data_IF_306603152844
#
_entry.id   IF_306603152844
#
_cell.length_a   1.000
_cell.length_b   1.000
_cell.length_c   1.000
_cell.angle_alpha   90.00
_cell.angle_beta   90.00
_cell.angle_gamma   90.00
#
_symmetry.space_group_name_H-M   'P 1'
#
loop_
_entity.id
_entity.type
_entity.pdbx_description
1 polymer ?
#
# COMPACT_ATOMS: atom_id res chain seq x y z
N UNK A 1 36.11 -53.30 19.44
CA UNK A 1 36.33 -54.64 20.35
C UNK A 1 37.10 -55.49 19.19
N UNK A 2 38.52 -55.22 18.88
CA UNK A 2 39.20 -55.68 18.53
C UNK A 2 40.53 -55.75 19.17
N UNK A 3 40.56 -56.51 20.45
CA UNK A 3 42.09 -56.63 21.21
C UNK A 3 41.88 -57.77 22.16
N UNK A 4 41.02 -59.36 21.92
CA UNK A 4 40.94 -59.84 22.48
C UNK A 4 40.85 -61.40 21.65
N UNK A 5 41.95 -61.56 21.02
CA UNK A 5 42.18 -62.58 20.23
C UNK A 5 43.85 -63.30 20.15
N UNK A 6 44.34 -62.92 21.15
CA UNK A 6 46.03 -62.98 21.70
C UNK A 6 46.39 -63.79 22.67
N UNK A 7 45.11 -64.47 23.44
CA UNK A 7 45.85 -65.21 24.41
C UNK A 7 45.02 -66.20 24.75
N UNK A 8 44.91 -67.49 24.23
CA UNK A 8 44.59 -69.09 24.57
C UNK A 8 45.10 -69.56 23.48
N UNK A 9 46.99 -69.64 23.76
CA UNK A 9 47.14 -71.17 23.64
C UNK A 9 47.46 -71.98 24.63
N UNK A 10 47.03 -73.15 24.83
CA UNK A 10 46.89 -74.47 25.06
C UNK A 10 45.91 -74.70 25.86
N UNK A 11 45.54 -76.04 25.27
CA UNK A 11 44.85 -77.33 25.76
C UNK A 11 44.09 -77.88 24.68
N UNK A 12 44.79 -78.81 23.75
CA UNK A 12 44.29 -80.01 23.54
C UNK A 12 44.80 -81.07 23.39
N UNK A 13 44.36 -82.40 23.86
CA UNK A 13 45.04 -83.72 24.11
C UNK A 13 44.66 -84.41 22.62
N UNK A 14 45.71 -84.86 22.20
CA UNK A 14 46.24 -85.66 21.33
C UNK A 14 45.60 -87.31 21.39
N UNK A 15 44.64 -87.17 20.74
CA UNK A 15 44.21 -88.89 20.45
C UNK A 15 43.28 -89.70 19.76
N UNK A 16 43.44 -90.30 18.50
CA UNK A 16 42.75 -91.06 18.11
C UNK A 16 41.17 -90.86 17.68
N UNK A 17 41.61 -91.25 16.47
CA UNK A 17 40.18 -92.21 15.06
C UNK A 17 38.74 -92.17 15.48
N UNK A 18 38.47 -91.85 14.46
CA UNK A 18 36.82 -92.52 14.61
C UNK A 18 35.55 -92.18 15.40
N UNK A 19 35.57 -91.18 16.54
CA UNK A 19 35.19 -90.30 17.59
C UNK A 19 34.68 -88.89 16.90
N UNK A 20 35.73 -88.39 16.30
CA UNK A 20 36.00 -86.74 16.22
C UNK A 20 34.71 -86.40 15.41
N UNK A 21 34.23 -87.26 13.71
CA UNK A 21 33.32 -87.07 12.99
C UNK A 21 32.10 -86.48 13.12
N UNK A 22 31.85 -87.78 14.48
CA UNK A 22 30.31 -87.96 15.40
C UNK A 22 30.11 -86.43 16.03
N UNK A 23 31.23 -86.29 16.59
CA UNK A 23 30.65 -85.03 17.55
C UNK A 23 31.24 -83.69 16.81
N UNK A 24 31.79 -83.50 16.12
CA UNK A 24 31.82 -82.45 14.93
C UNK A 24 30.32 -82.24 14.17
N UNK A 25 29.81 -83.07 13.86
CA UNK A 25 28.47 -83.17 12.98
C UNK A 25 27.20 -82.80 13.84
N UNK A 26 27.47 -83.17 15.09
CA UNK A 26 26.63 -83.17 16.26
C UNK A 26 26.72 -81.76 16.67
N UNK A 27 27.71 -80.91 16.93
CA UNK A 27 28.20 -79.52 17.09
C UNK A 27 27.45 -78.76 16.04
N UNK A 28 27.70 -78.88 14.65
CA UNK A 28 27.77 -78.60 13.91
C UNK A 28 25.81 -78.30 13.32
N UNK A 29 25.42 -79.81 13.57
CA UNK A 29 23.85 -79.55 13.54
C UNK A 29 23.26 -79.02 14.76
N UNK A 30 23.60 -78.59 15.84
CA UNK A 30 23.04 -78.11 17.20
C UNK A 30 23.12 -76.47 16.89
N UNK A 31 24.72 -76.26 16.45
CA UNK A 31 25.01 -74.86 15.55
C UNK A 31 24.16 -74.27 14.76
N UNK A 32 23.74 -75.27 13.57
CA UNK A 32 22.99 -74.61 12.65
C UNK A 32 21.14 -75.17 13.06
N UNK A 33 20.86 -75.79 14.33
CA UNK A 33 19.24 -75.58 14.73
C UNK A 33 19.72 -74.44 15.82
N UNK A 34 20.72 -74.12 16.54
CA UNK A 34 20.57 -72.96 16.86
C UNK A 34 20.51 -71.66 16.57
N UNK A 35 21.24 -71.54 15.34
CA UNK A 35 21.41 -70.53 14.76
C UNK A 35 19.76 -70.10 14.04
N UNK A 36 19.31 -71.17 13.49
CA UNK A 36 18.21 -71.11 13.11
C UNK A 36 16.92 -70.82 13.99
N UNK A 37 17.18 -71.11 15.17
CA UNK A 37 16.30 -70.45 16.21
C UNK A 37 16.29 -69.28 16.41
N UNK A 38 17.61 -69.00 16.79
CA UNK A 38 17.61 -67.13 16.51
C UNK A 38 17.71 -66.63 15.75
N UNK A 39 17.46 -66.92 14.24
CA UNK A 39 16.96 -66.27 12.95
C UNK A 39 15.66 -66.42 12.60
N UNK A 40 14.95 -67.53 13.63
CA UNK A 40 13.32 -67.38 13.68
C UNK A 40 12.75 -66.34 14.53
N UNK A 41 13.72 -65.68 15.42
CA UNK A 41 12.94 -64.99 16.15
C UNK A 41 13.28 -63.67 16.14
N UNK A 42 11.86 -62.50 15.67
CA UNK A 42 12.39 -61.45 15.68
C UNK A 42 11.42 -60.53 16.82
N UNK A 43 11.65 -59.27 16.90
CA UNK A 43 11.28 -58.84 18.11
C UNK A 43 10.93 -57.48 17.60
N UNK A 44 9.82 -57.10 18.08
CA UNK A 44 9.13 -55.78 17.78
C UNK A 44 9.29 -54.92 19.23
N UNK A 45 9.91 -53.49 19.11
CA UNK A 45 10.07 -52.77 19.63
C UNK A 45 8.44 -51.92 20.40
N UNK A 46 8.43 -51.40 21.32
CA UNK A 46 7.50 -50.60 22.10
C UNK A 46 6.74 -48.99 20.97
N UNK A 47 5.49 -49.42 20.35
CA UNK A 47 5.17 -48.54 19.07
C UNK A 47 5.53 -48.30 17.88
N UNK A 48 6.06 -49.61 17.96
CA UNK A 48 6.44 -50.44 16.79
C UNK A 48 5.64 -51.56 16.39
N UNK A 49 4.58 -52.20 15.13
CA UNK A 49 3.78 -52.97 14.86
C UNK A 49 4.42 -54.08 13.45
N UNK A 50 4.62 -55.19 13.66
CA UNK A 50 4.81 -55.76 12.40
C UNK A 50 3.82 -56.79 11.67
N UNK A 51 4.35 -56.41 10.56
CA UNK A 51 3.56 -57.48 9.11
C UNK A 51 4.53 -59.00 8.79
N UNK A 52 3.79 -59.55 8.50
CA UNK A 52 4.39 -60.76 8.01
C UNK A 52 4.69 -61.02 6.52
N UNK A 53 5.43 -60.67 5.41
CA UNK A 53 5.59 -61.18 4.39
C UNK A 53 5.82 -62.75 4.13
N UNK A 54 4.80 -63.88 3.71
CA UNK A 54 4.92 -64.52 3.47
C UNK A 54 5.41 -65.14 2.08
N UNK A 55 6.36 -65.80 1.43
CA UNK A 55 6.63 -65.75 0.17
C UNK A 55 5.47 -66.80 -0.64
N UNK A 56 4.92 -67.69 0.15
CA UNK A 56 3.81 -68.43 -0.50
C UNK A 56 2.83 -68.03 -0.76
N UNK A 57 2.40 -67.27 0.41
CA UNK A 57 0.86 -66.61 0.38
C UNK A 57 0.73 -65.30 0.84
N UNK A 58 1.60 -64.17 0.21
CA UNK A 58 2.00 -62.84 0.36
C UNK A 58 2.08 -62.23 1.78
N UNK A 59 1.56 -61.25 2.12
CA UNK A 59 1.26 -60.06 3.02
C UNK A 59 0.48 -60.67 3.81
N UNK A 60 0.41 -61.13 5.20
CA UNK A 60 -0.44 -61.63 5.94
C UNK A 60 -1.61 -60.84 6.80
N UNK A 61 -2.80 -60.91 6.83
CA UNK A 61 -3.47 -59.83 7.36
C UNK A 61 -3.18 -59.23 8.75
N UNK A 62 -2.51 -60.52 9.34
CA UNK A 62 -2.31 -60.13 11.00
C UNK A 62 -1.31 -59.28 11.36
N UNK A 63 -1.75 -58.13 12.27
CA UNK A 63 -0.75 -57.69 12.95
C UNK A 63 -0.15 -57.81 14.03
N UNK A 64 0.67 -57.83 14.14
CA UNK A 64 1.91 -58.42 15.44
C UNK A 64 2.21 -57.31 16.67
N UNK A 65 1.63 -57.17 17.46
CA UNK A 65 1.99 -56.10 18.48
C UNK A 65 3.61 -56.18 19.11
N UNK A 66 3.72 -55.48 20.23
CA UNK A 66 5.40 -55.31 20.51
C UNK A 66 5.56 -56.47 21.00
N UNK A 67 6.30 -57.13 21.49
CA UNK A 67 7.40 -58.81 21.88
C UNK A 67 7.79 -59.31 20.81
N UNK A 68 8.63 -60.62 21.52
CA UNK A 68 9.32 -61.32 20.75
C UNK A 68 8.07 -62.38 19.80
N UNK A 69 8.29 -62.61 18.66
CA UNK A 69 7.31 -62.75 17.56
C UNK A 69 8.19 -64.24 16.87
N UNK A 70 7.82 -65.17 16.40
CA UNK A 70 8.52 -66.49 15.44
C UNK A 70 8.08 -66.40 14.27
N UNK A 71 8.88 -66.20 12.98
CA UNK A 71 9.30 -66.57 11.96
C UNK A 71 10.03 -67.61 11.03
N UNK A 72 9.67 -67.93 10.50
CA UNK A 72 9.97 -68.64 9.57
C UNK A 72 11.13 -68.43 8.37
N UNK A 73 12.30 -68.57 8.82
CA UNK A 73 13.31 -67.48 8.18
C UNK A 73 13.40 -68.75 6.47
N UNK A 74 13.62 -67.38 5.36
CA UNK A 74 13.40 -67.56 4.15
C UNK A 74 11.96 -67.62 3.64
N UNK A 75 11.34 -68.01 4.43
CA UNK A 75 9.68 -68.08 4.04
C UNK A 75 8.75 -66.92 4.39
N UNK A 76 9.09 -66.36 5.70
CA UNK A 76 8.69 -65.62 5.94
C UNK A 76 9.66 -63.99 6.53
N UNK A 77 9.17 -62.93 5.96
CA UNK A 77 10.14 -61.73 6.52
C UNK A 77 8.85 -60.80 7.25
N UNK A 78 9.54 -59.94 8.31
CA UNK A 78 8.76 -59.36 8.92
C UNK A 78 9.06 -57.91 8.75
N UNK A 79 7.93 -56.77 8.09
CA UNK A 79 7.58 -55.96 7.88
C UNK A 79 7.06 -55.19 9.02
N UNK A 80 8.22 -53.85 9.72
CA UNK A 80 8.03 -53.26 11.03
C UNK A 80 7.69 -51.85 10.33
N UNK A 81 6.47 -51.61 11.63
CA UNK A 81 5.99 -50.08 11.12
C UNK A 81 5.91 -49.12 12.42
N UNK A 82 6.60 -48.13 12.20
CA UNK A 82 6.57 -47.42 13.48
C UNK A 82 5.14 -46.49 13.18
N UNK A 83 4.33 -46.52 14.33
CA UNK A 83 2.87 -46.70 14.22
C UNK A 83 2.41 -45.10 15.64
N UNK A 84 3.48 -44.72 15.96
CA UNK A 84 3.60 -43.63 16.72
C UNK A 84 3.32 -42.16 15.35
N UNK A 85 2.81 -41.11 16.13
CA UNK A 85 2.66 -39.81 15.22
C UNK A 85 3.68 -38.96 14.98
N UNK A 86 3.82 -38.89 13.57
CA UNK A 86 5.21 -38.65 13.19
C UNK A 86 4.65 -36.95 11.98
N UNK A 87 5.37 -35.42 12.75
CA UNK A 87 5.30 -34.26 12.25
C UNK A 87 5.32 -34.11 10.70
N UNK A 88 4.91 -34.06 9.92
CA UNK A 88 4.94 -33.42 8.60
C UNK A 88 4.63 -31.83 8.34
N UNK A 89 5.81 -31.37 7.92
CA UNK A 89 5.12 -30.21 6.97
C UNK A 89 5.30 -29.89 5.63
N UNK A 90 4.27 -29.49 4.99
CA UNK A 90 4.44 -29.60 3.55
C UNK A 90 3.59 -27.99 2.81
N UNK A 91 4.44 -27.64 2.07
CA UNK A 91 4.05 -26.35 1.76
C UNK A 91 3.40 -26.25 0.19
N UNK A 92 2.70 -25.77 -0.03
CA UNK A 92 1.44 -25.90 -1.14
C UNK A 92 1.10 -24.65 -1.82
N UNK A 93 1.85 -23.85 -3.02
CA UNK A 93 1.66 -23.36 -3.92
C UNK A 93 0.26 -22.84 -4.32
N UNK A 94 -0.52 -22.19 -3.97
CA UNK A 94 -2.16 -22.15 -4.11
C UNK A 94 -2.92 -20.95 -4.63
N UNK A 95 -3.72 -20.95 -5.75
CA UNK A 95 -4.76 -19.38 -5.96
C UNK A 95 -5.74 -19.58 -5.31
N UNK A 96 -6.09 -18.27 -4.86
CA UNK A 96 -7.34 -17.86 -4.23
C UNK A 96 -8.38 -17.47 -5.31
N UNK A 97 -9.72 -17.39 -5.22
CA UNK A 97 -10.53 -16.77 -5.50
C UNK A 97 -10.57 -15.73 -6.63
N UNK A 98 -9.88 -14.61 -6.45
CA UNK A 98 -9.53 -13.70 -6.80
C UNK A 98 -7.52 -13.93 -7.38
N UNK A 99 -8.11 -15.09 -7.76
CA UNK A 99 -6.86 -15.44 -8.42
C UNK A 99 -5.31 -14.57 -8.21
N UNK A 100 -5.04 -14.49 -6.38
CA UNK A 100 -3.85 -14.30 -5.96
C UNK A 100 -2.80 -15.54 -5.69
N UNK A 101 -1.98 -15.64 -5.98
CA UNK A 101 -1.10 -16.89 -5.18
C UNK A 101 -0.97 -16.75 -3.85
N UNK A 102 -0.62 -17.70 -3.03
CA UNK A 102 -0.77 -18.07 -1.80
C UNK A 102 0.26 -19.20 -1.46
N UNK A 103 1.38 -18.94 -0.53
CA UNK A 103 2.17 -20.18 -0.30
C UNK A 103 1.33 -20.48 1.20
N UNK A 104 1.35 -21.85 1.21
CA UNK A 104 0.69 -22.05 2.43
C UNK A 104 1.10 -23.40 3.26
N UNK A 105 2.06 -23.31 4.42
CA UNK A 105 2.77 -24.39 4.73
C UNK A 105 1.48 -25.24 5.90
N UNK A 106 0.57 -26.06 5.75
CA UNK A 106 0.62 -27.41 6.38
C UNK A 106 1.07 -28.03 7.48
N UNK A 107 1.17 -28.61 8.38
CA UNK A 107 1.71 -29.28 9.40
C UNK A 107 0.67 -30.39 10.08
N UNK A 108 0.80 -31.65 9.59
CA UNK A 108 0.53 -32.51 9.97
C UNK A 108 0.81 -33.44 10.64
N UNK A 109 -0.05 -33.95 11.74
CA UNK A 109 0.80 -35.24 12.67
C UNK A 109 -0.17 -36.21 12.38
N UNK A 110 0.55 -37.88 11.57
CA UNK A 110 0.26 -38.14 11.01
C UNK A 110 0.56 -39.73 11.89
N UNK A 111 -0.05 -40.97 11.75
CA UNK A 111 0.40 -42.50 12.07
C UNK A 111 -0.72 -43.08 10.57
N UNK A 112 -0.11 -44.17 11.06
CA UNK A 112 -0.75 -45.17 10.21
C UNK A 112 -2.52 -46.45 10.96
N UNK A 113 -2.97 -46.22 10.34
CA UNK A 113 -3.98 -47.19 11.71
C UNK A 113 -3.48 -48.72 11.80
N UNK A 114 -3.64 -48.85 13.14
CA UNK A 114 -2.86 -49.56 13.48
C UNK A 114 -3.71 -51.71 12.61
N UNK A 115 -4.61 -51.30 12.49
CA UNK A 115 -5.53 -52.59 12.05
C UNK A 115 -5.49 -52.83 10.79
N UNK A 116 -5.10 -51.60 9.68
CA UNK A 116 -5.17 -52.40 8.24
C UNK A 116 -3.71 -51.50 7.97
N UNK A 117 -2.93 -52.40 8.36
CA UNK A 117 -1.63 -52.22 8.44
C UNK A 117 -1.04 -53.11 7.19
N UNK A 118 -1.70 -54.27 7.01
CA UNK A 118 -1.76 -54.89 5.82
C UNK A 118 -1.71 -54.34 4.73
N UNK A 119 -3.08 -53.53 4.67
CA UNK A 119 -3.54 -53.19 3.18
C UNK A 119 -2.98 -51.89 2.19
N UNK A 120 -2.51 -51.15 4.31
CA UNK A 120 -1.24 -49.59 3.66
C UNK A 120 0.16 -50.47 2.97
N UNK A 121 0.31 -51.58 3.37
CA UNK A 121 1.96 -52.02 2.93
C UNK A 121 1.71 -52.70 1.14
N UNK A 122 0.60 -52.97 0.84
CA UNK A 122 0.08 -53.70 -0.05
C UNK A 122 -0.55 -52.34 -1.21
N UNK A 123 -0.93 -51.25 -0.46
CA UNK A 123 -1.52 -50.41 -1.59
C UNK A 123 -0.35 -49.24 -1.66
N UNK A 124 0.65 -48.83 -0.57
CA UNK A 124 1.56 -47.55 -0.59
C UNK A 124 2.82 -47.83 -0.34
N UNK A 125 2.96 -49.27 0.79
CA UNK A 125 4.47 -49.76 0.80
C UNK A 125 4.77 -48.92 2.49
N UNK A 126 5.97 -49.17 2.43
CA UNK A 126 6.36 -48.42 4.03
C UNK A 126 6.48 -46.79 3.75
N UNK A 127 6.78 -46.34 2.75
CA UNK A 127 6.17 -45.03 3.10
C UNK A 127 5.60 -44.46 2.17
N UNK A 128 4.15 -44.38 3.06
CA UNK A 128 3.10 -44.37 2.78
C UNK A 128 2.98 -43.28 3.12
N UNK A 129 3.87 -42.22 3.92
CA UNK A 129 3.53 -40.97 4.18
C UNK A 129 3.89 -39.77 3.35
N UNK A 130 5.30 -40.48 2.56
CA UNK A 130 5.68 -39.48 1.70
C UNK A 130 4.81 -39.60 0.43
N UNK A 131 4.45 -40.87 -0.20
CA UNK A 131 4.10 -40.95 -1.20
C UNK A 131 2.73 -40.30 -1.23
N UNK A 132 1.69 -40.60 -0.45
CA UNK A 132 0.07 -39.98 -0.29
C UNK A 132 0.00 -38.81 0.25
N UNK A 133 0.50 -38.16 1.09
CA UNK A 133 0.16 -37.18 2.14
C UNK A 133 0.39 -35.77 1.36
N UNK A 134 1.45 -35.72 0.56
CA UNK A 134 2.05 -34.65 -0.43
C UNK A 134 0.95 -34.28 -0.96
N UNK A 135 0.38 -35.11 -1.56
CA UNK A 135 -0.77 -35.46 -2.87
C UNK A 135 -2.08 -34.60 -2.29
N UNK A 136 -2.62 -35.58 -1.44
CA UNK A 136 -3.62 -34.89 -0.88
C UNK A 136 -3.88 -34.00 -0.04
N UNK A 137 -2.61 -33.17 0.60
CA UNK A 137 -2.47 -31.87 1.24
C UNK A 137 -2.22 -30.85 -0.09
N UNK A 138 -1.88 -30.83 -1.25
CA UNK A 138 -2.34 -30.33 -2.03
C UNK A 138 -3.49 -29.97 -2.74
N UNK A 139 -3.91 -31.37 -3.14
CA UNK A 139 -5.03 -31.21 -3.29
C UNK A 139 -6.08 -30.68 -2.77
N UNK A 140 -6.16 -30.58 -1.31
CA UNK A 140 -7.80 -30.80 -0.32
C UNK A 140 -6.77 -29.11 -0.44
N UNK A 141 -6.00 -28.19 -0.02
CA UNK A 141 -5.45 -26.99 0.21
C UNK A 141 -5.96 -26.25 -1.26
N UNK A 142 -5.47 -26.48 -1.93
CA UNK A 142 -5.79 -25.77 -3.59
C UNK A 142 -7.89 -25.90 -3.81
N UNK A 143 -8.63 -26.80 -3.45
CA UNK A 143 -10.17 -26.74 -3.38
C UNK A 143 -10.62 -25.97 -2.35
N UNK A 144 -9.84 -26.02 -1.05
CA UNK A 144 -10.13 -24.76 -0.22
C UNK A 144 -10.28 -23.28 0.05
N UNK A 145 -8.63 -23.42 -0.28
CA UNK A 145 -8.44 -21.97 -0.56
C UNK A 145 -8.98 -21.02 -1.99
N UNK A 146 -8.93 -21.85 -3.18
CA UNK A 146 -9.89 -21.67 -3.93
C UNK A 146 -11.77 -20.99 -3.91
N UNK A 147 -12.06 -21.37 -2.52
CA UNK A 147 -13.40 -20.96 -2.37
C UNK A 147 -13.38 -19.44 -1.55
N UNK A 148 -12.27 -19.08 -1.23
CA UNK A 148 -11.92 -17.39 -0.15
C UNK A 148 -11.17 -16.90 -0.86
N UNK A 149 -11.25 -15.02 -0.68
CA UNK A 149 -10.54 -14.13 -1.40
C UNK A 149 -9.72 -14.02 -0.60
N UNK A 150 -8.69 -13.56 -0.66
CA UNK A 150 -7.01 -13.25 0.13
C UNK A 150 -7.20 -12.07 1.27
N UNK A 151 -8.08 -11.49 1.74
CA UNK A 151 -8.26 -10.67 2.61
C UNK A 151 -8.78 -11.51 3.60
N UNK A 152 -9.92 -12.75 3.18
CA UNK A 152 -10.77 -13.27 4.00
C UNK A 152 -9.82 -14.59 4.61
N UNK A 153 -8.77 -14.80 4.00
CA UNK A 153 -7.85 -16.31 4.54
C UNK A 153 -6.58 -15.61 5.59
N UNK A 154 -6.69 -14.15 5.86
CA UNK A 154 -6.19 -13.54 6.92
C UNK A 154 -7.25 -13.67 8.12
N UNK A 155 -8.06 -12.80 7.40
CA UNK A 155 -9.59 -12.59 8.44
C UNK A 155 -10.03 -13.52 9.25
N UNK A 156 -10.30 -14.91 8.32
CA UNK A 156 -11.31 -15.60 8.47
C UNK A 156 -10.36 -16.94 8.99
N UNK A 157 -8.90 -16.82 9.37
CA UNK A 157 -8.21 -18.06 9.67
C UNK A 157 -8.22 -19.46 9.67
N UNK A 158 -9.29 -19.21 11.19
CA UNK A 158 -9.50 -20.72 11.96
C UNK A 158 -11.05 -20.84 11.01
N UNK A 159 -11.67 -20.43 10.64
CA UNK A 159 -12.53 -20.67 9.60
C UNK A 159 -11.97 -21.82 8.38
N UNK A 160 -11.43 -21.22 7.68
CA UNK A 160 -10.63 -21.65 6.74
C UNK A 160 -9.51 -23.10 7.05
N UNK A 161 -8.90 -23.10 8.55
CA UNK A 161 -8.09 -24.35 9.03
C UNK A 161 -9.32 -25.42 9.75
N UNK A 162 -10.20 -25.12 10.04
CA UNK A 162 -11.16 -26.28 10.15
C UNK A 162 -11.66 -26.73 8.98
N UNK A 163 -12.21 -26.25 7.86
CA UNK A 163 -12.68 -26.72 7.03
C UNK A 163 -11.42 -27.44 6.13
N UNK A 164 -10.14 -27.08 6.39
CA UNK A 164 -8.85 -27.91 5.53
C UNK A 164 -8.69 -29.09 6.73
N UNK A 165 -8.86 -29.07 7.96
CA UNK A 165 -8.59 -29.70 8.51
C UNK A 165 -9.80 -30.82 8.62
N UNK A 166 -11.35 -30.71 8.06
CA UNK A 166 -11.85 -31.52 8.16
C UNK A 166 -12.00 -32.79 6.87
N UNK A 167 -11.72 -31.66 5.92
CA UNK A 167 -11.56 -32.76 4.47
C UNK A 167 -10.39 -33.40 4.35
N UNK A 168 -9.03 -32.96 5.22
CA UNK A 168 -7.89 -33.93 5.27
C UNK A 168 -8.50 -34.75 6.01
N UNK A 169 -9.14 -35.01 6.84
CA UNK A 169 -8.77 -36.04 7.58
C UNK A 169 -10.17 -36.96 6.82
N UNK A 170 -11.18 -36.21 6.29
CA UNK A 170 -12.06 -37.15 5.29
C UNK A 170 -11.09 -38.09 4.22
N UNK A 171 -10.36 -37.17 3.77
CA UNK A 171 -9.46 -38.02 2.42
C UNK A 171 -8.54 -38.83 2.71
N UNK A 172 -7.47 -38.63 4.46
CA UNK A 172 -6.80 -39.70 4.23
C UNK A 172 -7.50 -40.81 4.94
N UNK A 173 -8.40 -40.85 5.70
CA UNK A 173 -9.56 -42.04 5.95
C UNK A 173 -9.56 -42.94 4.56
N UNK A 174 -9.37 -42.57 3.52
CA UNK A 174 -9.82 -43.86 2.63
C UNK A 174 -8.20 -44.44 2.58
N UNK A 175 -7.38 -43.80 2.63
CA UNK A 175 -5.75 -44.23 3.04
C UNK A 175 -5.69 -45.09 4.15
N UNK A 176 -6.42 -45.27 4.97
CA UNK A 176 -6.58 -46.13 6.63
C UNK A 176 -5.46 -45.09 6.78
N UNK A 177 -5.20 -43.82 6.63
CA UNK A 177 -4.40 -42.77 7.70
C UNK A 177 -5.27 -42.03 8.84
N UNK A 178 -4.48 -42.09 9.69
CA UNK A 178 -5.20 -41.33 11.05
C UNK A 178 -4.32 -40.09 10.72
N UNK A 179 -5.11 -38.60 11.23
CA UNK A 179 -4.38 -37.60 11.29
C UNK A 179 -4.55 -37.15 12.61
N UNK A 180 -4.00 -37.21 13.55
CA UNK A 180 -4.07 -36.49 15.16
C UNK A 180 -4.17 -35.09 14.96
N UNK A 181 -3.33 -34.46 14.36
CA UNK A 181 -3.73 -33.02 14.11
C UNK A 181 -3.27 -32.50 12.86
N UNK A 182 -3.94 -30.87 12.28
CA UNK A 182 -4.05 -30.32 11.36
C UNK A 182 -3.37 -29.38 11.26
N UNK A 183 -2.72 -28.62 11.09
CA UNK A 183 -2.74 -26.68 11.72
C UNK A 183 -2.02 -26.39 10.21
N UNK A 184 -2.18 -24.92 10.04
CA UNK A 184 -1.70 -24.28 8.76
C UNK A 184 -0.54 -23.20 9.83
N UNK A 185 0.68 -24.00 9.59
CA UNK A 185 1.77 -22.90 10.04
C UNK A 185 1.89 -21.88 9.53
N UNK A 186 2.26 -21.72 8.19
CA UNK A 186 2.68 -20.53 7.82
C UNK A 186 1.96 -20.26 6.74
N UNK A 187 1.62 -18.84 6.07
CA UNK A 187 0.43 -18.30 5.15
C UNK A 187 1.34 -17.20 4.60
N UNK A 188 1.84 -17.66 3.29
CA UNK A 188 2.67 -16.25 2.58
C UNK A 188 1.60 -15.56 1.49
N UNK A 189 1.52 -14.13 1.38
CA UNK A 189 0.68 -13.90 0.07
C UNK A 189 1.69 -13.44 -0.82
N UNK A 190 2.20 -13.09 -2.06
CA UNK A 190 3.18 -12.13 -2.66
C UNK A 190 3.71 -10.86 -1.91
N UNK A 191 4.83 -10.07 -2.33
CA UNK A 191 5.74 -9.27 -1.22
C UNK A 191 4.41 -8.38 -2.32
N UNK A 192 4.58 -7.73 -3.44
CA UNK A 192 3.86 -6.90 -4.01
C UNK A 192 1.86 -7.05 -3.74
N UNK A 193 1.53 -8.01 -3.22
CA UNK A 193 0.11 -8.13 -2.92
C UNK A 193 -0.20 -7.47 -1.55
N UNK A 194 0.90 -7.98 -0.58
CA UNK A 194 1.45 -7.15 0.88
C UNK A 194 1.06 -5.45 0.75
N UNK A 195 2.01 -5.45 -0.17
CA UNK A 195 2.69 -4.26 -0.21
C UNK A 195 0.93 -2.71 -0.61
N UNK A 196 0.01 -3.82 -1.37
CA UNK A 196 -0.73 -3.33 -2.34
C UNK A 196 -2.23 -3.09 -1.16
N UNK A 197 -2.20 -4.38 -0.21
CA UNK A 197 -3.23 -4.05 0.78
C UNK A 197 -2.73 -3.02 2.26
N UNK A 198 -1.80 -3.32 2.24
CA UNK A 198 -1.10 -2.34 2.89
C UNK A 198 -1.09 -0.92 2.10
N UNK A 199 -0.67 -0.34 1.27
CA UNK A 199 -1.37 0.85 0.26
C UNK A 199 -2.70 1.23 0.58
N UNK A 200 -3.51 0.45 0.38
CA UNK A 200 -4.93 0.61 -0.19
C UNK A 200 -5.47 0.26 1.85
N UNK A 201 -5.02 0.22 2.35
CA UNK A 201 -5.09 0.40 4.10
C UNK A 201 -5.30 1.75 4.29
N UNK A 202 -4.03 2.32 3.91
CA UNK A 202 -3.32 3.45 4.24
C UNK A 202 -3.95 4.65 3.15
N UNK A 203 -4.38 4.63 2.58
CA UNK A 203 -4.82 5.00 1.59
C UNK A 203 -6.62 5.58 1.98
N UNK A 204 -7.14 4.34 2.71
CA UNK A 204 -8.59 4.22 3.30
C UNK A 204 -8.26 4.97 4.47
N UNK A 205 -7.69 4.75 5.12
CA UNK A 205 -7.85 5.12 6.47
C UNK A 205 -6.98 7.14 6.38
N UNK A 206 -6.82 7.64 5.57
CA UNK A 206 -6.30 9.01 4.70
C UNK A 206 -7.99 9.25 4.62
N UNK A 207 -8.57 9.02 3.54
CA UNK A 207 -9.76 8.84 3.29
C UNK A 207 -10.54 9.04 4.26
N UNK A 208 -10.74 8.51 5.10
CA UNK A 208 -11.07 8.18 6.43
C UNK A 208 -11.09 9.78 7.23
N UNK A 209 -10.01 10.01 7.40
CA UNK A 209 -9.24 11.21 7.93
C UNK A 209 -9.82 12.33 7.27
N UNK A 210 -9.32 12.53 6.08
CA UNK A 210 -10.13 13.90 5.29
C UNK A 210 -10.96 14.23 5.38
N UNK A 211 -12.48 12.73 5.37
CA UNK A 211 -13.64 13.11 5.49
C UNK A 211 -13.92 13.71 6.83
N UNK A 212 -13.36 13.26 8.06
CA UNK A 212 -13.56 14.01 9.02
C UNK A 212 -12.85 15.34 9.36
N UNK A 213 -11.74 15.67 8.97
CA UNK A 213 -11.48 16.79 8.50
C UNK A 213 -12.43 17.71 7.78
N UNK A 214 -12.98 17.41 7.32
CA UNK A 214 -14.20 18.30 6.14
C UNK A 214 -15.25 18.69 7.20
N UNK A 215 -15.32 17.36 7.74
CA UNK A 215 -16.75 17.18 8.76
C UNK A 215 -16.66 18.21 10.18
N UNK A 216 -15.39 18.24 10.61
CA UNK A 216 -14.76 19.30 11.54
C UNK A 216 -15.08 20.91 10.55
N UNK A 217 -14.67 20.79 9.88
CA UNK A 217 -14.36 22.52 9.24
C UNK A 217 -15.82 22.81 9.13
N UNK A 218 -16.75 22.20 8.51
CA UNK A 218 -18.02 22.52 8.70
C UNK A 218 -19.00 23.00 9.23
N UNK A 219 -18.72 21.99 10.74
CA UNK A 219 -19.59 22.23 11.84
C UNK A 219 -18.45 23.91 12.51
N UNK A 220 -17.30 23.99 12.12
CA UNK A 220 -16.32 25.23 12.84
C UNK A 220 -17.07 26.04 11.88
N UNK A 221 -17.10 25.88 10.63
CA UNK A 221 -17.65 27.02 9.85
C UNK A 221 -19.29 27.62 10.10
N UNK A 222 -20.18 26.49 10.41
CA UNK A 222 -21.33 26.70 11.18
C UNK A 222 -21.41 27.60 12.26
N UNK A 223 -20.32 27.24 13.54
CA UNK A 223 -20.91 27.88 14.31
C UNK A 223 -19.99 29.36 14.48
N UNK A 224 -18.98 29.43 13.34
CA UNK A 224 -18.49 31.01 13.27
C UNK A 224 -19.87 31.70 12.62
N UNK A 225 -20.59 31.27 11.84
CA UNK A 225 -21.84 31.51 11.10
C UNK A 225 -22.70 32.15 11.85
N UNK A 226 -22.98 31.04 13.08
CA UNK A 226 -24.29 31.34 13.93
C UNK A 226 -23.57 32.22 15.23
N UNK A 227 -22.88 32.09 15.69
CA UNK A 227 -21.56 33.64 16.34
C UNK A 227 -22.28 34.59 15.88
N UNK A 228 -21.74 34.87 14.36
CA UNK A 228 -21.50 36.30 13.58
C UNK A 228 -22.63 36.77 13.57
N UNK A 229 -23.82 36.03 13.20
CA UNK A 229 -25.56 35.88 13.15
C UNK A 229 -25.76 36.42 14.97
N UNK A 230 -25.10 35.92 15.75
CA UNK A 230 -25.60 36.35 16.98
C UNK A 230 -24.80 37.68 17.74
N UNK A 231 -23.75 37.89 17.00
CA UNK A 231 -23.32 39.77 17.00
C UNK A 231 -23.70 40.44 16.52
N UNK A 232 -23.78 40.01 15.56
CA UNK A 232 -24.56 40.63 14.43
C UNK A 232 -26.02 41.25 15.20
N UNK A 233 -27.16 40.47 14.91
CA UNK A 233 -28.45 40.64 15.61
C UNK A 233 -28.05 41.25 17.44
N UNK A 234 -27.14 40.95 18.05
CA UNK A 234 -26.69 41.54 19.44
C UNK A 234 -26.30 43.40 18.88
N UNK A 235 -25.42 43.28 18.16
CA UNK A 235 -25.02 44.41 17.53
C UNK A 235 -26.64 45.73 16.98
N UNK A 236 -26.84 44.87 16.56
CA UNK A 236 -28.14 45.77 15.79
C UNK A 236 -29.59 46.03 16.86
N UNK A 237 -29.75 45.24 18.09
CA UNK A 237 -30.28 45.42 19.28
C UNK A 237 -29.79 46.46 20.42
N UNK A 238 -28.54 46.69 20.19
CA UNK A 238 -27.70 47.33 20.68
C UNK A 238 -27.61 48.70 20.22
N UNK A 239 -27.83 49.10 19.18
CA UNK A 239 -27.96 49.99 17.87
C UNK A 239 -28.87 50.45 17.85
N UNK A 240 -30.06 49.97 18.10
CA UNK A 240 -31.67 50.44 18.06
C UNK A 240 -32.07 51.12 19.73
N UNK A 241 -31.15 50.25 20.18
CA UNK A 241 -31.64 50.66 21.68
C UNK A 241 -30.58 52.21 21.98
N UNK A 242 -29.69 52.95 21.25
CA UNK A 242 -28.57 53.74 21.08
C UNK A 242 -29.06 54.48 20.19
N UNK A 243 -30.16 54.05 19.17
CA UNK A 243 -30.71 55.28 18.39
C UNK A 243 -31.94 55.78 19.66
N UNK A 244 -32.16 55.33 20.10
CA UNK A 244 -33.46 56.00 20.74
C UNK A 244 -32.92 56.70 22.03
N UNK A 245 -31.70 56.63 22.64
CA UNK A 245 -31.55 57.42 23.00
C UNK A 245 -29.77 57.96 23.04
N UNK A 246 -29.50 59.09 22.21
CA UNK A 246 -28.26 59.91 22.25
C UNK A 246 -27.52 59.99 23.30
N UNK A 247 -28.34 60.59 24.19
CA UNK A 247 -27.06 60.50 26.24
C UNK A 247 -26.68 59.05 26.25
N UNK A 248 -27.01 57.78 25.52
CA UNK A 248 -26.36 56.50 26.08
C UNK A 248 -24.44 56.52 24.96
N UNK A 249 -24.31 57.18 23.65
CA UNK A 249 -23.50 57.15 22.88
C UNK A 249 -21.97 58.26 24.06
N UNK A 250 -22.59 59.37 24.45
CA UNK A 250 -22.10 60.26 24.74
C UNK A 250 -21.35 59.56 26.39
N UNK A 251 -22.54 58.53 27.23
CA UNK A 251 -22.15 57.94 28.23
C UNK A 251 -21.20 56.93 28.04
N UNK A 252 -21.02 56.38 26.77
CA UNK A 252 -19.95 54.60 26.36
C UNK A 252 -18.80 55.58 26.07
N UNK A 253 -19.33 56.91 25.01
CA UNK A 253 -17.84 57.46 24.83
C UNK A 253 -16.62 57.75 26.09
N UNK A 254 -17.74 58.04 27.22
CA UNK A 254 -16.80 58.85 28.36
C UNK A 254 -16.54 57.34 29.43
N UNK A 255 -17.03 56.47 29.20
CA UNK A 255 -16.87 54.76 29.78
C UNK A 255 -15.70 54.37 29.09
N UNK A 256 -15.69 54.85 28.06
CA UNK A 256 -14.41 53.61 27.04
C UNK A 256 -13.39 54.69 27.24
N UNK A 257 -13.43 56.15 27.41
CA UNK A 257 -12.10 57.28 27.59
C UNK A 257 -11.80 56.62 29.01
N UNK A 258 -12.53 56.49 29.91
CA UNK A 258 -12.18 56.69 31.61
C UNK A 258 -11.62 54.98 31.82
N UNK A 259 -11.92 53.75 30.88
CA UNK A 259 -11.29 52.70 30.74
C UNK A 259 -9.96 52.63 29.81
N UNK A 260 -9.83 53.50 28.97
CA UNK A 260 -8.61 53.73 28.12
C UNK A 260 -7.56 54.79 29.28
N UNK A 261 -7.95 55.72 29.80
CA UNK A 261 -7.51 56.40 30.79
C UNK A 261 -6.92 55.49 31.80
N UNK A 262 -7.44 54.51 32.04
CA UNK A 262 -6.91 53.36 33.42
C UNK A 262 -6.37 52.46 33.51
N UNK A 263 -6.08 51.95 31.69
CA UNK A 263 -5.23 51.40 31.37
C UNK A 263 -4.15 51.88 31.21
N UNK A 264 -3.76 53.11 30.76
CA UNK A 264 -2.74 53.53 30.54
C UNK A 264 -2.36 54.16 31.68
N UNK A 265 -3.43 54.42 32.79
CA UNK A 265 -2.17 54.75 33.78
C UNK A 265 -1.42 53.67 34.76
N UNK A 266 -2.09 52.72 34.46
CA UNK A 266 -1.21 51.11 35.04
C UNK A 266 -0.42 50.91 34.16
N UNK A 267 0.22 51.01 32.97
CA UNK A 267 1.02 51.13 32.19
C UNK A 267 2.09 51.46 32.52
N UNK A 268 3.56 50.86 32.70
CA UNK A 268 4.95 51.33 33.01
C UNK A 268 5.38 52.49 32.00
N UNK A 269 4.55 52.66 30.96
CA UNK A 269 5.12 53.94 30.30
C UNK A 269 3.99 54.86 30.16
N UNK A 270 4.03 56.55 30.55
CA UNK A 270 3.28 57.22 30.88
C UNK A 270 3.19 58.12 29.35
N UNK A 271 2.48 57.70 28.58
CA UNK A 271 1.78 58.74 27.38
C UNK A 271 0.73 59.50 28.19
N UNK A 272 1.11 60.55 27.87
CA UNK A 272 -0.12 61.26 27.73
C UNK A 272 -1.13 62.00 26.46
N UNK A 273 -2.15 61.64 26.69
CA UNK A 273 -2.73 61.69 25.85
C UNK A 273 -3.90 63.07 25.91
N UNK A 274 -3.70 63.93 24.54
CA UNK A 274 -4.58 64.96 24.39
C UNK A 274 -6.56 64.70 24.83
N UNK A 275 -7.04 65.56 24.99
CA UNK A 275 -7.99 65.36 25.47
C UNK A 275 -8.76 65.10 23.65
N UNK A 276 -8.76 65.66 22.44
CA UNK A 276 -8.79 65.78 21.33
C UNK A 276 -8.44 63.80 20.76
N UNK A 277 -6.99 63.68 21.60
CA UNK A 277 -6.90 62.30 20.50
C UNK A 277 -7.31 61.28 21.42
N UNK A 278 -8.29 61.82 22.62
CA UNK A 278 -9.36 60.88 23.43
C UNK A 278 -11.03 60.96 22.84
N UNK A 279 -11.18 62.00 21.70
CA UNK A 279 -12.15 61.77 20.92
C UNK A 279 -13.15 62.53 22.14
N UNK A 280 -12.78 63.13 23.30
CA UNK A 280 -14.03 63.69 23.99
C UNK A 280 -14.01 65.25 23.05
N UNK A 281 -13.63 65.43 21.81
CA UNK A 281 -14.10 67.12 21.28
C UNK A 281 -15.16 66.64 20.50
N UNK A 282 -16.31 67.29 20.14
CA UNK A 282 -17.25 66.94 19.61
C UNK A 282 -17.48 67.36 18.47
N UNK A 283 -16.69 67.92 17.80
CA UNK A 283 -17.16 69.06 16.86
C UNK A 283 -15.71 68.94 15.98
N UNK A 284 -15.88 67.83 14.67
CA UNK A 284 -15.96 68.83 13.16
C UNK A 284 -15.74 67.42 12.29
N UNK A 285 -15.89 67.51 10.79
CA UNK A 285 -16.09 66.36 10.22
C UNK A 285 -15.48 66.17 8.52
N UNK A 286 -14.21 67.23 8.47
CA UNK A 286 -14.56 67.35 6.64
C UNK A 286 -13.04 67.11 6.81
N UNK A 287 -11.92 66.16 6.49
CA UNK A 287 -11.22 66.25 5.20
C UNK A 287 -10.64 64.46 4.87
N UNK A 288 -11.05 64.79 3.69
CA UNK A 288 -10.54 63.37 2.36
C UNK A 288 -10.08 63.86 1.37
N UNK A 289 -8.75 63.80 0.61
CA UNK A 289 -8.29 65.02 -0.42
C UNK A 289 -8.37 63.77 -2.19
N UNK A 290 -9.19 63.65 -3.09
CA UNK A 290 -8.89 63.87 -4.27
C UNK A 290 -8.05 63.53 -5.87
N UNK A 291 -7.44 62.30 -5.06
CA UNK A 291 -6.37 61.53 -5.79
C UNK A 291 -7.30 60.20 -6.72
N UNK A 292 -8.17 60.29 -6.11
CA UNK A 292 -8.28 58.46 -7.18
C UNK A 292 -9.12 58.37 -8.43
N UNK A 293 -9.16 59.61 -9.30
CA UNK A 293 -9.96 59.60 -10.56
C UNK A 293 -9.35 59.91 -11.93
N UNK A 294 -8.29 59.68 -11.94
CA UNK A 294 -8.60 59.00 -13.50
C UNK A 294 -9.62 57.37 -14.18
N UNK A 295 -10.66 57.89 -14.77
CA UNK A 295 -11.49 57.23 -15.25
C UNK A 295 -10.70 55.78 -16.10
N UNK A 296 -11.24 54.59 -15.74
CA UNK A 296 -10.02 53.35 -15.70
C UNK A 296 -10.84 53.12 -17.11
N UNK A 297 -9.68 53.30 -18.49
CA UNK A 297 -9.86 52.81 -19.74
C UNK A 297 -9.87 51.28 -19.91
N UNK A 298 -10.98 51.21 -20.35
CA UNK A 298 -11.63 49.53 -20.55
C UNK A 298 -10.81 48.54 -21.48
N UNK A 299 -10.12 49.41 -23.01
CA UNK A 299 -9.29 48.71 -23.43
C UNK A 299 -8.36 48.51 -23.03
N UNK A 300 -7.51 49.06 -21.54
CA UNK A 300 -6.60 48.49 -21.20
C UNK A 300 -6.71 47.36 -19.84
N UNK A 301 -7.73 46.97 -19.65
CA UNK A 301 -7.64 46.12 -18.23
C UNK A 301 -6.82 44.95 -19.38
N UNK A 302 -6.17 44.32 -18.11
CA UNK A 302 -5.53 42.81 -18.58
C UNK A 302 -6.50 41.72 -18.15
N UNK A 303 -5.94 40.68 -19.31
CA UNK A 303 -6.93 39.30 -19.59
C UNK A 303 -6.01 38.61 -19.44
N UNK A 304 -6.32 37.23 -19.36
CA UNK A 304 -5.35 36.12 -19.77
C UNK A 304 -6.03 35.66 -21.43
N UNK A 305 -4.41 35.68 -22.28
CA UNK A 305 -4.67 35.32 -23.10
C UNK A 305 -4.76 33.97 -23.80
N UNK A 306 -4.13 33.42 -23.29
CA UNK A 306 -3.95 31.93 -22.73
C UNK A 306 -3.37 31.11 -21.81
N UNK A 307 -3.67 30.05 -21.28
CA UNK A 307 -2.79 29.48 -20.22
C UNK A 307 -2.08 27.93 -21.28
N UNK A 308 -0.86 27.86 -20.50
CA UNK A 308 0.19 26.73 -21.81
C UNK A 308 0.42 25.69 -20.81
N UNK A 309 0.23 24.44 -21.05
CA UNK A 309 -0.02 23.39 -19.74
C UNK A 309 1.43 22.68 -20.80
N UNK A 310 2.71 21.97 -20.04
CA UNK A 310 3.66 21.11 -20.53
C UNK A 310 4.00 20.26 -19.53
N UNK A 311 4.23 19.47 -20.14
CA UNK A 311 4.34 17.84 -19.30
C UNK A 311 5.88 17.47 -20.07
N UNK A 312 6.95 17.91 -19.52
CA UNK A 312 8.11 16.89 -19.93
C UNK A 312 8.50 15.65 -19.87
N UNK A 313 8.44 14.70 -20.13
CA UNK A 313 8.75 13.54 -19.69
C UNK A 313 10.34 12.82 -19.71
N UNK A 314 10.43 13.31 -21.00
CA UNK A 314 12.41 13.60 -21.34
C UNK A 314 12.43 11.88 -22.34
N UNK A 315 11.63 11.43 -22.24
CA UNK A 315 11.39 9.88 -22.83
C UNK A 315 10.09 9.87 -24.14
N UNK A 316 10.38 8.80 -24.73
CA UNK A 316 9.10 8.54 -25.40
C UNK A 316 8.92 7.06 -25.10
N UNK A 317 7.43 6.85 -25.73
CA UNK A 317 7.49 5.07 -25.73
C UNK A 317 5.96 6.02 -24.64
N UNK A 318 5.33 4.91 -23.97
CA UNK A 318 4.45 4.63 -22.96
C UNK A 318 4.01 5.66 -22.36
N UNK A 319 5.10 6.35 -21.24
CA UNK A 319 4.74 7.19 -20.35
C UNK A 319 4.37 8.38 -20.94
N UNK A 320 4.72 8.78 -21.65
CA UNK A 320 4.24 10.24 -22.88
C UNK A 320 3.20 10.35 -23.47
N UNK A 321 2.85 8.63 -23.46
CA UNK A 321 1.20 8.28 -23.90
C UNK A 321 0.52 8.56 -23.21
N UNK A 322 1.20 8.48 -21.77
CA UNK A 322 -0.26 8.45 -20.36
C UNK A 322 -0.15 9.57 -19.91
N UNK A 323 0.47 10.66 -19.97
CA UNK A 323 0.83 12.05 -19.80
C UNK A 323 0.10 13.13 -20.88
N UNK A 324 -0.33 12.09 -22.30
CA UNK A 324 -1.05 12.78 -22.95
C UNK A 324 -2.68 13.12 -22.44
N UNK A 325 -2.83 11.53 -22.22
CA UNK A 325 -4.05 11.19 -21.61
C UNK A 325 -4.03 12.15 -20.07
N UNK A 326 -3.74 12.35 -19.51
CA UNK A 326 -3.90 13.34 -18.58
C UNK A 326 -3.99 14.65 -18.68
N UNK A 327 -3.35 15.46 -19.80
CA UNK A 327 -3.86 16.78 -20.54
C UNK A 327 -4.87 16.81 -20.94
N UNK A 328 -5.38 15.01 -21.78
CA UNK A 328 -6.30 15.34 -22.51
C UNK A 328 -7.66 15.46 -21.11
N UNK A 329 -7.33 14.57 -20.18
CA UNK A 329 -8.62 14.60 -18.98
C UNK A 329 -8.62 16.12 -18.67
N UNK A 330 -7.41 16.91 -18.32
CA UNK A 330 -7.33 18.06 -17.78
C UNK A 330 -8.07 18.86 -18.43
N UNK A 331 -7.92 18.99 -19.95
CA UNK A 331 -8.60 20.58 -20.86
C UNK A 331 -9.62 19.79 -22.06
N UNK A 332 -9.66 18.59 -22.24
CA UNK A 332 -10.47 18.17 -22.53
C UNK A 332 -10.24 18.13 -24.35
N UNK A 333 -9.07 18.59 -24.34
CA UNK A 333 -8.14 18.92 -25.99
C UNK A 333 -7.33 17.74 -26.25
N UNK A 334 -7.65 17.37 -27.18
CA UNK A 334 -6.03 16.67 -27.95
C UNK A 334 -5.19 17.49 -27.53
N UNK A 335 -3.67 17.17 -26.81
CA UNK A 335 -2.70 17.33 -26.60
C UNK A 335 -1.54 17.31 -28.04
N UNK A 336 -0.37 18.13 -27.80
CA UNK A 336 0.19 18.07 -28.95
C UNK A 336 1.61 17.33 -28.55
N UNK A 337 2.22 16.81 -29.32
CA UNK A 337 3.48 16.30 -29.26
C UNK A 337 4.67 16.91 -29.08
N UNK A 338 5.47 17.30 -28.44
CA UNK A 338 6.75 17.78 -28.62
C UNK A 338 8.17 17.05 -29.23
N UNK A 339 8.64 17.74 -30.05
CA UNK A 339 10.01 16.56 -30.43
C UNK A 339 10.88 17.24 -29.79
N UNK A 340 12.39 16.45 -30.10
CA UNK A 340 13.97 17.22 -29.72
C UNK A 340 14.05 17.51 -30.52
N UNK A 341 14.61 18.47 -30.16
CA UNK A 341 15.66 19.41 -31.27
C UNK A 341 16.85 18.92 -31.88
N UNK A 342 17.79 18.65 -30.59
CA UNK A 342 18.82 18.10 -30.28
C UNK A 342 19.24 16.73 -30.24
N UNK A 343 20.15 15.82 -30.50
CA UNK A 343 20.39 14.85 -29.29
C UNK A 343 21.51 15.15 -28.55
N UNK A 344 20.94 14.81 -27.16
CA UNK A 344 21.68 15.01 -26.15
C UNK A 344 22.12 13.92 -25.08
N UNK A 345 23.31 13.07 -25.47
CA UNK A 345 23.20 11.77 -24.48
C UNK A 345 23.21 11.71 -23.16
N UNK A 346 23.64 12.58 -22.11
CA UNK A 346 23.24 12.74 -20.56
C UNK A 346 21.97 13.14 -20.36
N UNK A 347 20.77 13.51 -21.32
CA UNK A 347 19.53 13.46 -21.21
C UNK A 347 18.58 12.35 -21.62
N UNK A 348 19.22 11.41 -22.50
CA UNK A 348 19.32 9.86 -23.22
C UNK A 348 18.02 10.11 -24.50
N UNK A 349 18.26 11.20 -25.10
CA UNK A 349 17.29 12.12 -25.81
C UNK A 349 18.11 11.92 -27.14
N UNK A 350 17.28 11.56 -28.24
CA UNK A 350 17.52 11.67 -30.09
C UNK A 350 16.73 12.84 -30.59
N UNK A 351 17.37 13.27 -31.48
CA UNK A 351 16.78 14.06 -32.58
C UNK A 351 15.59 13.85 -32.87
N UNK A 352 14.41 14.76 -33.13
CA UNK A 352 13.32 14.05 -33.44
C UNK A 352 12.43 13.01 -32.79
N UNK A 353 12.57 12.84 -31.34
CA UNK A 353 12.20 11.83 -30.53
C UNK A 353 10.72 12.34 -29.95
N UNK A 354 9.71 12.38 -29.30
CA UNK A 354 9.32 12.97 -29.24
C UNK A 354 9.18 12.84 -27.38
N UNK A 355 9.54 14.01 -26.98
CA UNK A 355 9.88 14.26 -25.69
C UNK A 355 9.24 14.52 -24.41
N UNK A 356 7.97 15.41 -24.92
CA UNK A 356 6.57 16.47 -24.11
C UNK A 356 5.65 16.32 -24.84
N UNK A 357 4.52 16.77 -23.96
CA UNK A 357 3.17 16.71 -24.40
C UNK A 357 2.53 17.86 -23.83
N UNK A 358 1.87 19.34 -24.55
CA UNK A 358 1.55 20.56 -24.25
C UNK A 358 0.00 20.76 -24.71
N UNK A 359 -0.46 21.50 -24.07
CA UNK A 359 -1.71 21.67 -24.27
C UNK A 359 -2.16 23.09 -24.58
N UNK A 360 -2.73 24.18 -25.22
CA UNK A 360 -2.80 25.36 -25.26
C UNK A 360 -4.18 25.86 -24.91
N UNK A 361 -4.71 26.32 -23.75
CA UNK A 361 -6.27 26.24 -23.42
C UNK A 361 -6.60 27.63 -23.70
N UNK A 362 -7.67 28.15 -24.06
CA UNK A 362 -7.98 29.78 -23.77
C UNK A 362 -9.85 29.80 -23.71
N UNK A 363 -10.09 31.09 -23.07
CA UNK A 363 -11.01 31.25 -22.38
C UNK A 363 -11.29 30.76 -21.16
N UNK A 364 -13.21 30.57 -20.63
CA UNK A 364 -13.45 30.34 -19.61
C UNK A 364 -12.42 29.10 -19.26
N UNK A 365 -12.55 28.14 -19.31
CA UNK A 365 -11.67 26.98 -19.47
C UNK A 365 -9.87 27.29 -18.52
N UNK A 366 -9.50 28.34 -19.16
CA UNK A 366 -8.30 28.39 -18.72
C UNK A 366 -8.10 29.31 -17.62
N UNK A 367 -8.87 29.59 -17.20
CA UNK A 367 -9.58 30.85 -15.94
C UNK A 367 -9.51 29.81 -14.73
N UNK A 368 -10.91 29.00 -15.65
CA UNK A 368 -10.93 27.55 -14.00
C UNK A 368 -9.68 26.39 -13.89
N UNK A 369 -8.83 26.28 -15.04
CA UNK A 369 -7.71 25.21 -14.71
C UNK A 369 -6.45 26.10 -13.86
N UNK A 370 -6.29 27.28 -14.41
CA UNK A 370 -5.43 28.33 -13.66
C UNK A 370 -5.73 28.67 -12.28
N UNK A 371 -6.85 28.78 -12.05
CA UNK A 371 -7.64 28.99 -10.53
C UNK A 371 -7.34 27.56 -9.64
N UNK A 372 -7.63 26.45 -9.96
CA UNK A 372 -7.47 24.81 -9.44
C UNK A 372 -5.97 24.60 -9.13
N UNK A 373 -4.54 25.66 -10.29
CA UNK A 373 -3.28 25.21 -10.43
C UNK A 373 -3.06 26.53 -9.04
N UNK A 374 -3.37 27.54 -9.03
CA UNK A 374 -3.35 28.58 -7.93
C UNK A 374 -3.68 28.60 -6.51
N UNK A 375 -4.66 27.60 -6.37
CA UNK A 375 -5.14 26.64 -5.04
C UNK A 375 -4.47 25.69 -4.87
N UNK A 376 -3.82 24.94 -5.64
CA UNK A 376 -2.34 23.80 -4.84
C UNK A 376 -1.17 24.66 -4.92
N UNK A 377 -0.87 26.14 -5.58
CA UNK A 377 0.41 26.97 -4.25
C UNK A 377 -0.15 28.05 -3.43
N UNK A 378 -1.52 27.64 -2.75
CA UNK A 378 -1.84 28.54 -2.12
C UNK A 378 -2.08 30.06 -2.28
N UNK A 379 -2.34 30.28 -3.35
CA UNK A 379 -2.30 31.62 -4.18
C UNK A 379 -0.77 32.48 -4.19
N UNK A 380 -0.02 31.83 -3.25
CA UNK A 380 1.25 32.10 -3.03
C UNK A 380 2.84 32.08 -4.77
N UNK A 381 3.22 33.00 -5.70
CA UNK A 381 4.22 32.61 -6.55
C UNK A 381 5.24 33.91 -5.72
N UNK A 382 6.56 33.53 -6.62
CA UNK A 382 7.74 34.13 -6.14
C UNK A 382 7.78 35.79 -7.36
N UNK A 383 8.55 36.38 -7.03
CA UNK A 383 8.53 37.95 -7.74
C UNK A 383 8.92 37.19 -9.39
N UNK A 384 10.44 35.98 -9.05
CA UNK A 384 11.55 35.51 -10.02
C UNK A 384 10.33 34.79 -11.21
N UNK A 385 8.88 34.62 -10.97
CA UNK A 385 8.01 34.04 -11.77
C UNK A 385 7.23 34.96 -12.43
N UNK A 386 7.74 36.08 -12.78
CA UNK A 386 6.80 37.21 -13.56
C UNK A 386 8.38 37.48 -14.23
N UNK A 387 8.10 37.19 -15.93
CA UNK A 387 8.84 37.44 -16.95
C UNK A 387 8.74 39.29 -17.13
N UNK A 388 9.55 39.60 -17.99
CA UNK A 388 9.75 41.46 -17.78
C UNK A 388 8.47 41.45 -18.71
N UNK A 389 8.03 40.80 -19.14
CA UNK A 389 6.97 40.70 -20.74
C UNK A 389 5.55 40.83 -20.21
N UNK A 390 5.77 40.24 -18.96
CA UNK A 390 4.28 40.67 -18.06
C UNK A 390 3.52 39.20 -18.56
N UNK A 391 4.40 37.79 -18.38
CA UNK A 391 3.91 36.40 -18.21
C UNK A 391 4.20 36.24 -17.14
N UNK A 392 4.03 35.01 -16.64
CA UNK A 392 4.27 34.11 -15.54
C UNK A 392 3.96 32.62 -15.78
N UNK A 393 5.25 32.10 -14.59
CA UNK A 393 4.14 30.21 -15.15
C UNK A 393 4.76 30.04 -13.14
N UNK A 394 4.30 29.07 -13.04
CA UNK A 394 4.77 28.07 -12.00
C UNK A 394 4.35 26.54 -12.58
N UNK A 395 5.55 25.64 -11.96
CA UNK A 395 5.32 24.51 -11.65
C UNK A 395 4.49 23.46 -10.63
N UNK A 396 3.73 22.75 -11.10
CA UNK A 396 3.26 21.62 -9.92
C UNK A 396 3.81 20.36 -10.01
N UNK A 397 4.01 19.43 -8.63
CA UNK A 397 4.67 18.26 -8.94
C UNK A 397 4.07 17.23 -9.41
N UNK A 398 2.22 17.39 -8.41
CA UNK A 398 1.34 16.18 -8.63
C UNK A 398 0.37 16.78 -9.45
N UNK A 399 -0.29 16.23 -10.42
CA UNK A 399 -1.75 16.80 -11.08
C UNK A 399 -2.76 16.13 -10.17
N UNK A 400 -2.41 15.55 -9.39
CA UNK A 400 -3.76 14.94 -8.83
C UNK A 400 -4.45 16.08 -7.82
N UNK A 401 -3.42 16.60 -7.57
CA UNK A 401 -3.93 18.10 -6.56
C UNK A 401 -5.17 18.68 -7.35
N UNK A 402 -5.05 18.83 -8.54
CA UNK A 402 -6.12 19.81 -9.64
C UNK A 402 -7.52 19.03 -9.76
N UNK A 403 -7.45 17.97 -8.79
CA UNK A 403 -9.00 17.18 -8.59
C UNK A 403 -8.95 16.36 -9.20
N UNK A 404 -7.86 16.10 -9.97
CA UNK A 404 -8.22 14.35 -11.15
C UNK A 404 -8.16 13.50 -10.11
N UNK A 405 -9.01 12.03 -10.51
CA UNK A 405 -8.99 11.09 -9.56
C UNK A 405 -7.75 10.19 -10.05
N UNK A 406 -7.05 9.85 -8.78
CA UNK A 406 -5.84 9.16 -9.11
C UNK A 406 -5.91 7.56 -9.92
N UNK A 407 -5.09 7.32 -10.74
CA UNK A 407 -5.32 6.04 -11.64
C UNK A 407 -4.35 5.31 -11.66
N UNK A 408 -3.71 4.23 -10.91
CA UNK A 408 -2.59 3.54 -10.89
C UNK A 408 -2.17 3.41 -12.19
N UNK A 409 -2.90 3.14 -13.59
CA UNK A 409 -2.53 2.73 -14.80
C UNK A 409 -2.13 4.12 -15.43
N UNK A 410 -2.06 5.31 -15.16
CA UNK A 410 -1.25 6.38 -15.53
C UNK A 410 -0.34 7.33 -14.94
N UNK A 411 -0.14 6.90 -13.92
CA UNK A 411 0.54 7.20 -12.68
C UNK A 411 0.94 8.43 -12.67
N UNK A 412 1.78 9.45 -11.44
CA UNK A 412 1.83 11.07 -11.23
C UNK A 412 2.88 11.37 -12.39
N UNK A 413 2.51 12.75 -12.67
CA UNK A 413 3.36 13.60 -13.23
C UNK A 413 3.15 14.83 -12.56
N UNK A 414 4.55 15.69 -12.93
CA UNK A 414 4.46 17.47 -13.03
C UNK A 414 3.87 18.09 -14.22
N UNK A 415 3.48 18.95 -13.91
CA UNK A 415 3.68 19.79 -15.15
C UNK A 415 3.69 21.00 -14.83
N UNK A 416 3.55 22.10 -15.81
CA UNK A 416 4.33 23.97 -15.91
C UNK A 416 3.03 24.11 -16.49
N UNK A 417 2.55 25.02 -15.67
CA UNK A 417 2.07 26.46 -16.15
C UNK A 417 2.34 27.50 -16.56
N UNK A 418 2.19 28.37 -17.62
CA UNK A 418 2.52 29.00 -18.44
C UNK A 418 1.41 30.02 -18.97
N UNK A 419 1.51 30.96 -18.08
CA UNK A 419 0.10 31.98 -18.46
C UNK A 419 0.59 33.30 -19.05
N UNK A 420 -0.05 33.24 -21.00
CA UNK A 420 0.41 34.64 -21.14
C UNK A 420 -1.10 35.88 -21.24
N UNK A 421 -0.05 36.98 -20.47
CA UNK A 421 -0.98 37.70 -20.28
C UNK A 421 -0.92 39.08 -21.50
N UNK A 422 -2.59 40.09 -21.63
CA UNK A 422 -2.38 40.32 -22.94
C UNK A 422 -3.36 41.40 -22.28
N UNK A 423 -3.42 42.80 -22.90
CA UNK A 423 -4.25 43.79 -23.16
C UNK A 423 -5.45 42.97 -24.74
N UNK A 424 -6.66 43.68 -24.37
CA UNK A 424 -7.71 43.71 -25.59
C UNK A 424 -6.57 44.80 -26.73
N UNK A 425 -6.53 44.50 -28.02
CA UNK A 425 -5.79 45.29 -29.37
C UNK A 425 -4.01 43.98 -29.71
N UNK A 426 -3.93 43.27 -28.71
CA UNK A 426 -2.65 42.73 -29.62
C UNK A 426 -2.95 41.62 -30.52
N UNK A 427 -3.87 41.62 -31.40
CA UNK A 427 -4.21 40.98 -32.64
C UNK A 427 -3.66 41.80 -33.81
N UNK A 428 -3.11 42.58 -33.34
CA UNK A 428 -2.51 43.92 -34.68
C UNK A 428 -1.01 42.61 -34.90
N UNK A 429 -0.36 42.64 -34.14
CA UNK A 429 0.82 41.60 -34.70
C UNK A 429 0.86 40.21 -34.82
N UNK A 430 -0.45 39.43 -34.74
CA UNK A 430 -0.83 38.62 -35.00
C UNK A 430 -1.54 37.81 -36.66
N UNK A 431 -2.59 38.97 -36.50
CA UNK A 431 -3.06 39.92 -38.02
C UNK A 431 -2.00 39.09 -39.49
N UNK A 432 -2.93 38.36 -40.57
CA UNK A 432 -1.81 38.42 -41.61
C UNK A 432 -1.85 39.44 -42.39
N UNK A 433 -2.82 40.39 -42.26
CA UNK A 433 -3.34 42.10 -43.16
C UNK A 433 -2.92 42.38 -42.13
N UNK A 434 -2.14 43.88 -42.46
CA UNK A 434 -2.09 45.30 -42.15
C UNK A 434 -0.99 44.71 -40.62
N UNK A 435 0.00 43.83 -40.36
CA UNK A 435 0.52 43.43 -38.98
C UNK A 435 1.81 44.49 -38.83
N UNK A 436 1.47 44.85 -37.47
CA UNK A 436 1.94 46.34 -36.60
C UNK A 436 2.67 46.08 -35.38
N UNK A 437 3.47 46.84 -34.91
CA UNK A 437 4.00 46.52 -33.82
C UNK A 437 3.04 47.28 -31.85
N UNK A 438 2.76 46.52 -31.43
CA UNK A 438 2.30 47.28 -30.17
C UNK A 438 2.92 47.73 -29.32
N UNK A 439 2.93 49.13 -29.37
CA UNK A 439 3.37 50.52 -28.62
C UNK A 439 3.73 50.23 -27.44
N UNK A 440 4.94 51.03 -26.72
CA UNK A 440 5.08 50.64 -25.54
C UNK A 440 4.24 51.03 -23.99
N UNK A 441 3.00 51.97 -24.47
CA UNK A 441 2.15 52.00 -23.16
C UNK A 441 1.05 50.99 -22.91
N UNK A 442 0.90 49.95 -24.60
CA UNK A 442 0.21 48.99 -24.74
C UNK A 442 0.43 47.78 -24.27
N UNK A 443 1.91 47.48 -23.86
CA UNK A 443 2.70 46.21 -23.25
C UNK A 443 2.34 46.33 -21.95
N UNK A 444 2.21 45.05 -21.78
CA UNK A 444 2.18 44.59 -20.25
C UNK A 444 3.92 44.66 -19.70
N UNK A 445 4.00 44.90 -18.44
CA UNK A 445 5.03 45.42 -17.65
C UNK A 445 4.63 43.77 -16.65
N UNK A 446 5.47 43.97 -16.24
CA UNK A 446 5.81 42.94 -14.81
C UNK A 446 5.11 43.47 -13.54
N UNK A 447 5.50 44.29 -13.03
CA UNK A 447 4.88 45.28 -11.91
C UNK A 447 3.12 45.42 -12.50
N UNK A 448 2.72 45.43 -13.00
CA UNK A 448 1.24 45.32 -13.67
C UNK A 448 0.85 44.25 -13.60
N UNK A 449 1.34 43.14 -13.82
CA UNK A 449 1.04 41.91 -14.11
C UNK A 449 0.73 41.02 -12.75
N UNK A 450 2.11 41.57 -11.45
CA UNK A 450 2.16 41.44 -9.95
C UNK A 450 1.20 42.08 -9.53
N UNK A 451 0.20 43.67 -9.56
CA UNK A 451 -0.73 44.13 -9.35
C UNK A 451 -1.66 43.25 -9.52
N UNK A 452 -1.69 42.88 -10.67
CA UNK A 452 -3.04 42.28 -11.32
C UNK A 452 -3.41 41.39 -10.71
N UNK A 453 -2.68 40.19 -10.35
CA UNK A 453 -2.64 39.15 -9.65
C UNK A 453 -2.83 38.58 -7.99
N UNK A 454 -2.54 39.92 -7.32
CA UNK A 454 -2.82 40.55 -5.88
C UNK A 454 -4.40 41.14 -5.78
N UNK A 455 -4.69 41.93 -6.64
CA UNK A 455 -6.20 42.12 -6.91
C UNK A 455 -6.81 40.99 -7.25
N UNK A 456 -6.76 40.15 -8.53
CA UNK A 456 -7.49 39.27 -9.02
C UNK A 456 -8.03 38.17 -8.16
N UNK A 457 -6.80 37.68 -7.01
CA UNK A 457 -6.77 36.16 -6.77
C UNK A 457 -6.44 36.25 -5.23
N UNK A 458 -6.00 37.48 -4.58
CA UNK A 458 -5.84 37.83 -3.63
C UNK A 458 -4.32 37.25 -3.14
N UNK A 459 -3.48 37.34 -4.07
CA UNK A 459 -2.30 36.37 -4.41
C UNK A 459 -1.14 37.52 -3.75
N UNK A 460 0.01 36.18 -2.91
CA UNK A 460 0.84 36.60 -2.42
C UNK A 460 2.08 36.47 -2.53
N UNK A 461 2.94 37.64 -2.88
CA UNK A 461 4.07 37.77 -3.92
C UNK A 461 5.21 37.77 -2.68
N UNK A 462 6.54 36.43 -2.99
CA UNK A 462 7.37 36.53 -2.24
C UNK A 462 8.58 36.65 -2.44
N UNK A 463 9.73 37.02 -2.00
CA UNK A 463 11.09 37.72 -1.98
C UNK A 463 11.94 36.75 -2.28
N UNK A 464 11.83 35.40 -1.41
CA UNK A 464 12.40 34.30 -1.20
C UNK A 464 13.27 34.19 -2.66
N UNK A 465 14.48 34.49 -2.68
CA UNK A 465 15.09 33.45 -3.71
C UNK A 465 14.75 32.22 -4.14
#
# INVERSE_FOLDING_TARGET
MAQAFNRLGGIFPKGSGRGAAGGLGALATLGAVGYAFNASLFNVDGGHRAVKYSRVFGVQKEVFNEGTHFVIPWFETPIIYDVRAKPRNVASLTGTKDLQMVNITVRVLSRPRVNDLAEIYRTLGQDYDERVLPSIINEVSKSVVAQFNASQLITQRDRVSRLVRENLIKRAARFNIVLDDVSIVHMAFSPEFTQAVEAKQIAQQEAQRAAFVVDRAIQEKQSIIVKAEGEARSAELIGEAIKNQPGFIQLRKIEVAREIASIISHSSNRVMLDADTLLLNVSDPNNMSAEDQTQKNIMRELRLEKLVLNICVGESGDRLTRAAKVLEQLTGQTPVYSKARYTVRTFGIRRNEKIAVHVTVRGPKAEEILERGLKVKEYELKKGNFSETGNFGFGIQEHIDLGIKYDPSIGIYGMDFFVCMNRPGSRITKRRRAVAKVGSKHRVNKEETMNWFKQRYDGILTNRK
#
